data_IF_721510872244
#
_entry.id   IF_721510872244
#
_cell.length_a   1.000
_cell.length_b   1.000
_cell.length_c   1.000
_cell.angle_alpha   90.00
_cell.angle_beta   90.00
_cell.angle_gamma   90.00
#
_symmetry.space_group_name_H-M   'P 1'
#
loop_
_entity.id
_entity.type
_entity.pdbx_description
1 polymer ?
#
# COMPACT_ATOMS: atom_id res chain seq x y z
N UNK A 1 -9.63 36.59 19.86
CA UNK A 1 -9.40 36.93 18.70
C UNK A 1 -10.85 37.78 17.71
N UNK A 2 -10.57 39.18 17.19
CA UNK A 2 -11.64 40.29 15.94
C UNK A 2 -12.55 38.42 15.10
N UNK A 3 -13.51 39.03 14.35
CA UNK A 3 -13.47 38.11 13.17
C UNK A 3 -12.94 38.09 12.25
N UNK A 4 -12.12 39.12 11.92
CA UNK A 4 -11.04 39.30 10.79
C UNK A 4 -9.95 38.03 11.43
N UNK A 5 -9.62 38.08 12.59
CA UNK A 5 -8.63 37.13 12.66
C UNK A 5 -8.90 35.44 12.55
N UNK A 6 -10.23 35.40 13.02
CA UNK A 6 -10.73 34.18 12.72
C UNK A 6 -10.96 33.92 11.32
N UNK A 7 -11.13 34.18 10.22
CA UNK A 7 -11.52 34.28 8.60
C UNK A 7 -9.84 34.35 8.24
N UNK A 8 -8.81 34.56 8.62
CA UNK A 8 -7.15 35.08 8.47
C UNK A 8 -6.94 33.54 8.68
N UNK A 9 -7.26 33.09 9.98
CA UNK A 9 -6.79 31.63 10.65
C UNK A 9 -7.05 30.63 9.35
N UNK A 10 -8.52 30.86 9.40
CA UNK A 10 -9.52 30.04 8.47
C UNK A 10 -9.20 29.88 7.17
N UNK A 11 -8.62 30.81 6.77
CA UNK A 11 -7.94 31.19 5.33
C UNK A 11 -6.41 30.43 4.88
N UNK A 12 -5.59 30.70 6.33
CA UNK A 12 -4.50 30.01 6.54
C UNK A 12 -4.87 28.37 6.69
N UNK A 13 -5.54 28.03 7.25
CA UNK A 13 -6.20 26.42 7.57
C UNK A 13 -6.27 26.37 6.34
N UNK A 14 -7.28 26.90 5.39
CA UNK A 14 -7.46 26.20 4.09
C UNK A 14 -6.63 25.95 2.78
N UNK A 15 -5.55 27.29 3.22
CA UNK A 15 -4.08 27.29 2.67
C UNK A 15 -3.36 25.86 2.65
N UNK A 16 -2.97 25.50 3.64
CA UNK A 16 -2.55 24.84 4.78
C UNK A 16 -2.93 23.50 4.16
N UNK A 17 -4.56 23.40 3.83
CA UNK A 17 -5.48 21.92 3.70
C UNK A 17 -5.09 21.76 1.93
N UNK A 18 -4.74 22.72 1.43
CA UNK A 18 -4.69 23.14 -0.36
C UNK A 18 -3.58 22.38 -0.24
N UNK A 19 -2.76 22.23 0.79
CA UNK A 19 -1.44 21.66 0.72
C UNK A 19 -1.13 20.16 0.89
N UNK A 20 -2.15 20.07 2.00
CA UNK A 20 -2.56 18.29 2.65
C UNK A 20 -3.64 17.84 2.41
N UNK A 21 -4.60 18.07 1.80
CA UNK A 21 -5.69 17.67 1.14
C UNK A 21 -6.17 18.28 -0.57
N UNK A 22 -6.13 16.64 -1.07
CA UNK A 22 -6.59 17.35 -2.80
C UNK A 22 -7.75 17.99 -2.35
N UNK A 23 -8.27 19.19 -2.61
CA UNK A 23 -8.94 19.68 -2.92
C UNK A 23 -8.51 20.30 -4.01
N UNK A 24 -8.74 19.72 -5.65
CA UNK A 24 -8.29 20.74 -6.43
C UNK A 24 -9.79 21.37 -6.51
N UNK A 25 -9.63 22.58 -6.29
CA UNK A 25 -10.49 24.12 -6.61
C UNK A 25 -10.05 23.74 -8.30
N UNK A 26 -10.76 23.00 -8.94
CA UNK A 26 -10.60 23.83 -10.39
C UNK A 26 -11.32 24.72 -10.65
N UNK A 27 -10.32 26.29 -10.63
CA UNK A 27 -11.12 26.90 -10.39
C UNK A 27 -12.47 27.56 -11.70
N UNK A 28 -12.44 26.66 -12.39
CA UNK A 28 -13.81 26.68 -13.72
C UNK A 28 -14.94 26.31 -13.16
N UNK A 29 -15.10 25.62 -11.74
CA UNK A 29 -16.58 25.59 -11.60
C UNK A 29 -16.96 26.75 -10.99
N UNK A 30 -18.09 27.60 -11.70
CA UNK A 30 -18.63 28.60 -11.11
C UNK A 30 -18.96 28.89 -9.76
N UNK A 31 -19.30 28.02 -9.55
CA UNK A 31 -20.57 27.66 -7.93
C UNK A 31 -19.28 28.16 -7.22
N UNK A 32 -17.92 27.64 -7.00
CA UNK A 32 -16.83 27.50 -5.80
C UNK A 32 -15.84 29.04 -5.84
N UNK A 33 -15.79 29.12 -7.15
CA UNK A 33 -15.63 30.62 -7.24
C UNK A 33 -16.00 31.61 -6.38
N UNK A 34 -17.34 31.50 -6.45
CA UNK A 34 -18.34 32.82 -5.65
C UNK A 34 -18.03 32.41 -4.03
N UNK A 35 -17.74 30.93 -3.79
CA UNK A 35 -17.74 30.71 -2.10
C UNK A 35 -16.51 31.23 -2.16
N UNK A 36 -15.77 30.78 -2.36
CA UNK A 36 -14.31 31.60 -1.94
C UNK A 36 -13.90 32.64 -2.06
N UNK A 37 -14.06 33.67 -3.51
CA UNK A 37 -14.39 34.70 -3.14
C UNK A 37 -15.06 35.54 -2.12
N UNK A 38 -16.30 35.24 -1.76
CA UNK A 38 -16.96 35.36 -0.69
C UNK A 38 -16.07 35.17 0.74
N UNK A 39 -15.77 34.57 1.10
CA UNK A 39 -14.52 34.35 2.17
C UNK A 39 -13.68 34.80 2.55
N UNK A 40 -13.26 35.64 0.63
CA UNK A 40 -11.97 36.53 0.76
C UNK A 40 -12.59 37.95 1.24
N UNK A 41 -14.24 38.48 0.98
CA UNK A 41 -14.70 39.68 1.51
C UNK A 41 -15.26 39.70 2.73
N UNK A 42 -15.27 38.06 3.06
CA UNK A 42 -15.92 38.39 4.01
C UNK A 42 -14.14 38.68 5.58
N UNK A 43 -13.03 38.20 4.81
CA UNK A 43 -11.89 38.34 5.20
C UNK A 43 -11.48 40.23 5.38
N UNK A 44 -12.07 40.19 3.97
CA UNK A 44 -11.39 42.37 3.88
C UNK A 44 -11.98 42.97 4.76
N UNK A 45 -13.32 42.93 5.63
CA UNK A 45 -13.87 43.32 6.49
C UNK A 45 -15.45 42.65 7.01
N UNK A 46 -15.36 43.36 8.25
CA UNK A 46 -16.87 42.72 8.92
C UNK A 46 -18.05 42.95 7.94
N UNK A 47 -18.56 42.09 7.78
CA UNK A 47 -20.02 41.70 7.10
C UNK A 47 -20.69 41.53 8.28
N UNK A 48 -22.19 42.74 8.62
CA UNK A 48 -23.02 42.17 9.68
C UNK A 48 -23.44 40.72 9.86
N UNK A 49 -23.75 40.59 11.07
CA UNK A 49 -23.63 39.44 11.62
C UNK A 49 -25.28 38.38 10.93
N UNK A 50 -26.23 39.09 10.68
CA UNK A 50 -27.22 38.92 9.82
C UNK A 50 -27.11 38.93 8.04
N UNK A 51 -25.95 39.36 7.76
CA UNK A 51 -25.95 39.61 6.14
C UNK A 51 -25.13 38.02 6.05
N UNK A 52 -24.56 37.27 6.77
CA UNK A 52 -24.03 36.03 6.73
C UNK A 52 -24.67 35.03 6.39
N UNK A 53 -25.39 34.96 7.41
CA UNK A 53 -26.54 33.74 7.10
C UNK A 53 -27.28 33.48 6.41
N UNK A 54 -28.12 34.92 5.64
CA UNK A 54 -28.87 34.60 4.47
C UNK A 54 -27.75 34.51 3.30
N UNK A 55 -26.91 35.04 2.91
CA UNK A 55 -26.06 34.80 1.77
C UNK A 55 -25.63 33.73 1.52
N UNK A 56 -24.98 32.95 2.73
CA UNK A 56 -24.68 31.17 2.57
C UNK A 56 -26.03 30.36 2.18
N UNK A 57 -27.20 30.48 2.74
CA UNK A 57 -28.25 29.85 2.77
C UNK A 57 -28.72 29.81 0.51
N UNK A 58 -28.53 31.19 0.24
CA UNK A 58 -28.88 31.09 -1.56
C UNK A 58 -27.35 30.41 -1.86
N UNK A 59 -25.96 30.90 -1.07
CA UNK A 59 -24.96 29.85 -1.94
C UNK A 59 -25.03 28.44 -2.00
N UNK A 60 -25.50 27.76 -0.79
CA UNK A 60 -25.72 26.50 -0.38
C UNK A 60 -26.67 25.90 -1.07
N UNK A 61 -28.05 26.98 -2.00
CA UNK A 61 -28.92 26.50 -3.02
C UNK A 61 -28.50 26.94 -4.49
N UNK A 62 -27.70 27.85 -4.43
CA UNK A 62 -27.08 27.93 -5.78
C UNK A 62 -25.83 26.81 -6.08
N UNK A 63 -25.23 26.26 -4.93
CA UNK A 63 -24.05 25.70 -5.47
C UNK A 63 -24.77 23.85 -5.74
N UNK A 64 -26.00 23.81 -4.65
CA UNK A 64 -27.35 22.64 -4.77
C UNK A 64 -27.61 22.70 -6.21
N UNK A 65 -28.29 23.95 -7.26
CA UNK A 65 -28.43 24.43 -8.08
C UNK A 65 -27.40 23.80 -9.61
N UNK A 66 -26.19 24.25 -9.38
CA UNK A 66 -25.47 24.77 -9.92
C UNK A 66 -24.68 23.16 -10.25
N UNK A 67 -24.38 22.56 -8.77
CA UNK A 67 -23.26 21.31 -9.04
C UNK A 67 -24.18 20.51 -7.96
N UNK A 68 -25.19 19.25 -7.84
CA UNK A 68 -25.66 19.26 -7.10
C UNK A 68 -24.61 18.22 -6.20
N UNK A 69 -23.66 17.43 -7.24
CA UNK A 69 -22.88 16.34 -6.64
C UNK A 69 -21.75 17.01 -5.61
N UNK A 70 -21.37 18.37 -6.16
CA UNK A 70 -20.47 19.06 -5.27
C UNK A 70 -21.15 19.56 -4.30
N UNK A 71 -22.61 20.07 -4.26
CA UNK A 71 -23.28 20.21 -2.76
C UNK A 71 -22.99 19.03 -1.91
N UNK A 72 -23.43 17.67 -2.44
CA UNK A 72 -23.42 16.53 -1.36
C UNK A 72 -22.16 15.76 -0.82
N UNK A 73 -21.29 16.90 -1.57
CA UNK A 73 -19.82 15.87 -1.49
C UNK A 73 -19.06 17.70 -0.39
N UNK A 74 -19.32 18.31 -0.35
CA UNK A 74 -18.62 19.76 0.27
C UNK A 74 -19.94 20.11 1.49
N UNK A 75 -21.13 19.34 1.54
CA UNK A 75 -22.33 19.67 2.51
C UNK A 75 -21.37 19.60 4.28
N UNK A 76 -21.27 18.47 4.45
CA UNK A 76 -20.19 17.80 6.22
C UNK A 76 -19.21 19.33 6.34
N UNK A 77 -18.36 19.41 5.28
CA UNK A 77 -16.91 20.45 5.63
C UNK A 77 -17.86 22.12 5.73
N UNK A 78 -18.69 22.20 4.87
CA UNK A 78 -19.68 23.28 5.38
C UNK A 78 -20.43 23.32 6.52
N UNK A 79 -21.06 22.53 6.66
CA UNK A 79 -21.66 22.19 7.83
C UNK A 79 -20.40 22.28 9.72
N UNK A 80 -19.30 21.21 9.05
CA UNK A 80 -18.92 21.79 10.29
C UNK A 80 -18.27 22.95 10.53
N UNK A 81 -17.65 23.60 9.39
CA UNK A 81 -17.39 25.07 9.40
C UNK A 81 -18.50 26.12 10.12
N UNK A 82 -19.24 26.02 10.05
CA UNK A 82 -20.09 26.36 10.31
C UNK A 82 -20.49 25.98 12.35
N UNK A 83 -20.82 24.79 12.15
CA UNK A 83 -20.69 24.56 13.78
C UNK A 83 -19.37 25.24 14.82
N UNK A 84 -18.61 25.19 13.71
CA UNK A 84 -17.56 26.15 14.74
C UNK A 84 -17.48 27.52 14.81
N UNK A 85 -18.46 28.10 13.98
CA UNK A 85 -18.62 29.79 13.76
C UNK A 85 -20.15 30.25 14.87
N UNK A 86 -21.17 29.40 14.24
CA UNK A 86 -22.47 29.15 14.94
C UNK A 86 -22.37 29.25 16.92
N UNK A 87 -21.09 29.04 17.38
CA UNK A 87 -21.13 28.72 18.74
C UNK A 87 -20.65 29.79 19.91
N UNK A 88 -20.81 31.44 19.52
CA UNK A 88 -20.20 32.23 20.06
C UNK A 88 -20.02 32.13 21.76
N UNK A 89 -20.59 30.96 22.45
CA UNK A 89 -20.17 30.67 23.58
C UNK A 89 -19.42 29.88 24.25
N UNK A 90 -18.60 28.98 23.81
CA UNK A 90 -18.03 28.09 23.90
C UNK A 90 -16.58 28.27 23.50
N UNK A 91 -15.91 29.35 23.80
CA UNK A 91 -14.52 29.74 23.67
C UNK A 91 -14.02 29.95 24.85
N UNK A 92 -12.67 29.76 25.32
CA UNK A 92 -12.23 29.91 26.39
C UNK A 92 -11.01 30.43 25.86
N UNK A 93 -10.27 31.89 26.58
CA UNK A 93 -9.73 33.05 26.24
C UNK A 93 -8.46 32.36 26.44
N UNK A 94 -7.77 32.11 25.31
CA UNK A 94 -6.00 31.76 24.70
C UNK A 94 -5.45 33.32 25.56
N UNK A 95 -4.85 33.92 26.34
CA UNK A 95 -4.35 35.04 26.66
C UNK A 95 -2.64 34.35 26.44
N UNK A 96 -2.38 33.98 26.09
CA UNK A 96 -0.91 33.45 25.91
C UNK A 96 -0.48 32.03 25.11
N UNK A 97 0.93 32.49 24.04
CA UNK A 97 1.26 31.64 23.50
C UNK A 97 1.26 30.25 24.25
N UNK A 98 1.95 30.03 25.62
CA UNK A 98 1.94 28.87 26.57
C UNK A 98 0.26 28.23 26.71
N UNK A 99 -0.74 28.61 25.95
CA UNK A 99 -1.88 28.28 26.40
C UNK A 99 -2.76 27.69 25.10
N UNK A 100 -1.55 28.06 24.00
CA UNK A 100 -1.72 27.22 23.02
C UNK A 100 -1.07 25.56 22.59
N UNK A 101 -0.39 25.24 23.98
CA UNK A 101 0.46 24.24 24.07
C UNK A 101 -0.37 23.10 23.92
N UNK A 102 -1.30 22.89 24.11
CA UNK A 102 -2.36 21.73 24.47
C UNK A 102 -2.61 21.17 23.17
N UNK A 103 -2.75 22.35 21.89
CA UNK A 103 -3.73 22.29 21.05
C UNK A 103 -2.54 21.69 20.13
N UNK A 104 -1.42 22.17 20.02
CA UNK A 104 -0.13 22.37 19.17
C UNK A 104 0.88 21.16 19.83
N UNK A 105 0.70 20.53 20.66
CA UNK A 105 1.34 19.62 21.61
C UNK A 105 1.26 17.99 20.48
N UNK A 106 0.19 17.98 19.67
CA UNK A 106 0.07 17.19 19.00
C UNK A 106 0.76 17.41 17.60
N UNK A 107 1.60 18.62 17.46
CA UNK A 107 1.64 18.75 16.08
C UNK A 107 3.05 19.82 16.21
N UNK A 108 4.41 19.90 16.87
CA UNK A 108 5.75 20.21 17.00
C UNK A 108 6.17 19.38 18.34
N UNK A 109 7.67 18.89 17.82
CA UNK A 109 8.22 18.55 18.29
C UNK A 109 9.69 19.35 17.57
N UNK A 110 9.89 20.33 18.08
CA UNK A 110 11.22 20.97 17.57
C UNK A 110 12.57 20.16 17.76
N UNK A 111 12.80 19.65 16.50
CA UNK A 111 14.10 18.59 16.46
C UNK A 111 13.94 18.64 15.16
N UNK A 112 15.12 18.50 14.09
CA UNK A 112 15.37 17.29 13.03
C UNK A 112 15.35 16.03 13.58
N UNK A 113 13.92 15.59 13.26
CA UNK A 113 13.67 13.86 13.87
C UNK A 113 14.57 12.91 12.88
N UNK A 114 15.53 12.41 13.62
CA UNK A 114 15.94 11.49 12.91
C UNK A 114 15.16 9.93 12.86
N UNK A 115 14.36 10.11 12.09
CA UNK A 115 14.40 8.46 11.26
C UNK A 115 14.03 7.50 12.66
N UNK A 116 12.56 7.01 12.63
CA UNK A 116 12.49 6.59 13.86
C UNK A 116 12.38 4.65 14.05
N UNK A 117 12.59 4.18 12.87
CA UNK A 117 13.30 2.93 12.19
C UNK A 117 14.52 2.86 11.41
N UNK A 118 15.40 2.49 12.04
CA UNK A 118 16.93 2.68 10.90
C UNK A 118 16.58 1.89 10.39
N UNK A 119 16.61 2.08 8.77
CA UNK A 119 16.78 1.23 7.76
C UNK A 119 15.25 1.87 6.63
N UNK A 120 14.35 2.73 7.25
CA UNK A 120 13.00 2.70 6.94
C UNK A 120 13.41 4.75 6.90
N UNK A 121 13.47 5.04 5.57
CA UNK A 121 13.35 6.20 5.34
C UNK A 121 12.01 7.29 5.04
N UNK A 122 11.71 7.90 5.85
CA UNK A 122 10.49 9.11 5.78
C UNK A 122 10.58 9.64 4.83
N UNK A 123 9.65 10.19 3.60
CA UNK A 123 10.02 11.15 2.64
C UNK A 123 8.40 11.95 2.69
N UNK A 124 8.79 12.76 3.12
CA UNK A 124 8.06 13.85 2.65
C UNK A 124 7.76 15.75 2.58
N UNK A 125 6.85 15.71 1.84
CA UNK A 125 6.81 17.73 1.95
C UNK A 125 5.28 18.01 2.59
N UNK A 126 4.65 17.24 2.71
CA UNK A 126 3.57 16.99 3.45
C UNK A 126 3.51 17.50 5.14
N UNK A 127 2.91 17.88 5.53
CA UNK A 127 3.33 18.69 7.19
C UNK A 127 2.32 17.27 7.93
N UNK A 128 2.79 16.96 8.92
CA UNK A 128 2.05 15.83 9.76
C UNK A 128 2.27 14.32 9.26
N UNK A 129 2.80 14.38 7.54
CA UNK A 129 2.96 12.65 6.84
C UNK A 129 3.53 11.66 7.73
N UNK A 130 4.84 12.12 8.10
CA UNK A 130 5.85 11.47 8.80
C UNK A 130 5.35 10.77 10.54
N UNK A 131 4.28 11.71 10.95
CA UNK A 131 3.61 11.23 12.31
C UNK A 131 2.58 10.50 12.04
N UNK A 132 1.72 10.61 11.03
CA UNK A 132 0.64 9.22 10.61
C UNK A 132 1.36 8.63 10.11
N UNK A 133 2.65 8.20 9.12
CA UNK A 133 3.28 6.92 9.09
C UNK A 133 4.10 6.07 10.29
N UNK A 134 4.66 7.13 11.30
CA UNK A 134 5.09 6.64 12.25
C UNK A 134 3.93 5.72 13.10
N UNK A 135 2.94 6.50 13.67
CA UNK A 135 1.55 6.03 14.22
C UNK A 135 1.06 4.60 13.70
N UNK A 136 1.41 4.32 12.35
CA UNK A 136 0.81 3.18 11.53
C UNK A 136 2.31 2.07 11.85
N UNK A 137 3.64 2.59 11.74
CA UNK A 137 4.75 1.18 11.89
C UNK A 137 4.64 0.84 13.80
N UNK A 138 3.98 2.08 14.45
CA UNK A 138 4.03 1.61 15.67
C UNK A 138 2.54 0.51 15.85
N UNK A 139 1.82 0.93 15.20
CA UNK A 139 1.03 -0.28 15.53
C UNK A 139 0.85 -1.49 14.94
N UNK A 140 2.05 -1.58 13.63
CA UNK A 140 2.53 -2.66 13.29
C UNK A 140 3.61 -3.44 14.43
N UNK A 141 4.00 -2.27 14.63
CA UNK A 141 4.96 -3.18 16.04
C UNK A 141 4.44 -4.06 17.02
N UNK A 142 3.08 -3.34 17.38
CA UNK A 142 2.38 -3.97 18.14
C UNK A 142 1.74 -5.50 18.13
N UNK A 143 2.25 -6.45 17.06
CA UNK A 143 2.12 -7.91 16.71
C UNK A 143 3.29 -8.22 16.46
N UNK A 144 3.64 -9.37 16.76
CA UNK A 144 4.99 -10.10 16.89
C UNK A 144 5.43 -10.52 14.80
N UNK A 145 4.40 -10.49 14.24
CA UNK A 145 4.70 -10.49 12.97
C UNK A 145 5.13 -9.14 11.88
N UNK A 146 4.39 -8.08 12.70
CA UNK A 146 4.83 -6.61 12.36
C UNK A 146 6.24 -5.93 13.13
N UNK A 147 6.67 -6.59 13.72
CA UNK A 147 7.91 -6.69 15.00
C UNK A 147 8.81 -7.30 13.88
N UNK A 148 8.76 -8.34 13.44
CA UNK A 148 10.03 -9.27 13.17
C UNK A 148 9.69 -8.44 11.42
N UNK A 149 8.89 -7.94 11.23
CA UNK A 149 9.37 -7.44 9.48
C UNK A 149 10.46 -6.01 9.78
N UNK A 150 9.46 -5.29 10.93
CA UNK A 150 10.14 -3.99 10.89
C UNK A 150 12.29 -4.15 12.07
N UNK A 151 12.10 -5.25 12.49
CA UNK A 151 13.41 -5.23 12.78
C UNK A 151 14.05 -5.86 11.65
N UNK A 152 13.36 -6.77 11.08
CA UNK A 152 14.65 -7.50 9.89
C UNK A 152 15.05 -6.03 8.92
N UNK A 153 13.88 -5.13 8.73
CA UNK A 153 14.36 -4.09 8.14
C UNK A 153 15.33 -3.40 8.01
N UNK A 154 15.15 -3.56 10.20
CA UNK A 154 16.29 -2.63 10.35
C UNK A 154 17.92 -3.14 10.85
N UNK A 155 17.85 -4.53 10.17
CA UNK A 155 19.53 -5.12 10.57
C UNK A 155 19.94 -5.14 9.06
N UNK A 156 19.64 -5.04 8.07
CA UNK A 156 20.42 -5.05 6.85
C UNK A 156 20.94 -3.89 6.47
N UNK A 157 21.58 -3.21 7.25
CA UNK A 157 22.36 -2.06 6.93
C UNK A 157 23.55 -1.85 6.01
N UNK A 158 24.10 -3.52 5.85
CA UNK A 158 25.55 -3.09 5.57
C UNK A 158 25.70 -3.52 4.28
N UNK A 159 24.99 -3.11 3.08
CA UNK A 159 24.85 -3.13 1.99
C UNK A 159 24.11 -1.92 1.03
N UNK A 160 23.80 -1.20 1.61
CA UNK A 160 23.16 0.66 1.38
C UNK A 160 21.65 0.18 0.99
N UNK A 161 20.58 -1.12 1.02
CA UNK A 161 19.79 -0.93 0.92
C UNK A 161 18.81 -0.46 1.66
N UNK A 162 17.86 0.49 1.19
CA UNK A 162 17.07 0.64 2.26
C UNK A 162 15.70 0.55 1.70
N UNK A 163 14.66 1.23 2.78
CA UNK A 163 13.08 1.32 2.22
C UNK A 163 12.60 2.46 2.51
N UNK A 164 12.20 3.44 1.26
CA UNK A 164 11.93 4.61 1.57
C UNK A 164 10.46 4.79 1.47
N UNK A 165 9.25 5.11 2.49
CA UNK A 165 8.23 5.51 1.70
C UNK A 165 7.73 7.16 2.28
N UNK A 166 7.23 7.33 0.63
CA UNK A 166 7.09 8.87 0.04
C UNK A 166 5.45 8.78 0.57
N UNK A 167 5.39 10.19 0.46
CA UNK A 167 3.78 10.38 0.41
C UNK A 167 3.21 10.04 -1.47
N UNK A 168 2.51 9.24 -1.45
CA UNK A 168 2.20 9.23 -3.01
C UNK A 168 1.52 10.30 -3.53
N UNK A 169 2.54 11.45 -4.00
CA UNK A 169 1.81 12.03 -5.39
C UNK A 169 1.13 11.41 -6.34
N UNK A 170 0.03 11.60 -6.81
CA UNK A 170 -0.61 11.06 -8.14
C UNK A 170 -0.32 10.99 -9.22
N UNK A 171 1.25 11.04 -9.10
CA UNK A 171 1.96 10.78 -10.58
C UNK A 171 2.31 9.37 -10.64
N UNK A 172 1.09 8.37 -11.26
CA UNK A 172 1.20 7.16 -11.56
C UNK A 172 2.41 6.53 -11.93
N UNK A 173 3.82 6.52 -11.88
CA UNK A 173 4.67 6.10 -11.74
C UNK A 173 5.55 5.38 -10.98
N UNK A 174 4.96 4.12 -10.28
CA UNK A 174 5.73 3.18 -9.84
C UNK A 174 7.32 3.14 -10.67
N UNK A 175 8.40 3.47 -10.13
CA UNK A 175 9.58 3.28 -10.51
C UNK A 175 9.85 2.06 -10.74
N UNK A 176 10.04 1.72 -12.01
CA UNK A 176 10.43 0.27 -12.25
C UNK A 176 11.95 -0.06 -11.77
N UNK A 177 12.69 0.81 -11.66
CA UNK A 177 14.06 0.64 -11.08
C UNK A 177 14.70 -0.49 -9.94
N UNK A 178 14.31 -1.78 -9.87
CA UNK A 178 14.92 -2.82 -9.22
C UNK A 178 14.55 -3.63 -9.08
N UNK A 179 13.17 -3.88 -9.15
CA UNK A 179 12.16 -5.38 -9.42
C UNK A 179 12.75 -6.69 -10.24
N UNK A 180 13.83 -6.08 -10.59
CA UNK A 180 14.70 -7.63 -11.38
C UNK A 180 15.81 -8.12 -10.24
N UNK A 181 16.08 -7.20 -9.52
CA UNK A 181 17.14 -7.69 -8.17
C UNK A 181 16.49 -8.33 -6.88
N UNK A 182 15.06 -8.04 -6.74
CA UNK A 182 14.10 -8.55 -5.91
C UNK A 182 13.48 -9.92 -5.08
N UNK A 183 13.64 -10.34 -6.91
CA UNK A 183 13.59 -11.45 -7.13
C UNK A 183 14.25 -12.79 -6.80
N UNK A 184 13.34 -14.08 -6.58
CA UNK A 184 14.55 -15.21 -6.42
C UNK A 184 14.77 -15.50 -7.70
N UNK A 185 16.13 -16.48 -7.75
CA UNK A 185 16.54 -16.80 -8.79
C UNK A 185 15.85 -17.39 -9.80
N UNK A 186 15.44 -18.19 -9.26
CA UNK A 186 14.09 -18.93 -10.55
C UNK A 186 13.08 -18.09 -10.71
N UNK A 187 12.50 -17.46 -10.33
CA UNK A 187 11.83 -15.76 -10.88
C UNK A 187 12.26 -15.61 -11.97
N UNK A 188 13.61 -14.91 -11.53
CA UNK A 188 14.13 -14.11 -12.75
C UNK A 188 14.55 -14.84 -13.47
N UNK A 189 15.03 -16.18 -13.48
CA UNK A 189 15.13 -16.48 -15.14
C UNK A 189 14.07 -16.96 -15.68
N UNK A 190 12.60 -17.40 -14.89
CA UNK A 190 11.52 -17.97 -15.93
C UNK A 190 10.67 -16.09 -16.47
N UNK A 191 11.47 -15.26 -15.97
CA UNK A 191 10.65 -13.66 -16.14
C UNK A 191 10.47 -13.51 -17.74
N UNK A 192 11.45 -13.91 -18.63
CA UNK A 192 11.22 -13.37 -19.89
C UNK A 192 10.51 -14.01 -20.52
N UNK A 193 9.25 -14.04 -20.99
CA UNK A 193 8.19 -14.30 -22.20
C UNK A 193 8.61 -15.35 -22.80
N UNK A 194 10.58 -14.87 -23.49
CA UNK A 194 10.99 -15.93 -24.62
C UNK A 194 11.90 -16.91 -23.75
N UNK A 195 12.02 -17.02 -22.51
CA UNK A 195 13.25 -18.11 -22.05
C UNK A 195 12.41 -19.43 -22.35
N UNK A 196 13.51 -19.48 -23.65
CA UNK A 196 13.11 -21.51 -23.84
C UNK A 196 14.13 -22.39 -23.38
N UNK A 197 14.79 -22.00 -22.74
CA UNK A 197 16.11 -22.68 -22.30
C UNK A 197 15.71 -22.78 -21.19
N UNK A 198 16.30 -23.60 -19.97
CA UNK A 198 16.39 -23.64 -18.53
C UNK A 198 17.56 -23.12 -18.00
N UNK A 199 17.44 -21.87 -17.52
CA UNK A 199 18.31 -21.46 -16.75
C UNK A 199 19.51 -22.23 -15.57
N UNK A 200 20.51 -22.01 -15.47
CA UNK A 200 21.69 -22.65 -14.03
C UNK A 200 21.17 -22.56 -12.65
N UNK A 201 20.46 -21.45 -12.72
CA UNK A 201 19.67 -21.57 -10.96
C UNK A 201 18.99 -22.66 -10.99
N UNK A 202 17.89 -22.42 -12.18
CA UNK A 202 16.65 -23.19 -11.81
C UNK A 202 16.46 -24.37 -12.06
N UNK A 203 18.18 -24.98 -12.81
CA UNK A 203 18.81 -26.27 -12.70
C UNK A 203 18.94 -26.76 -11.45
N UNK A 204 19.97 -25.50 -10.80
CA UNK A 204 20.21 -26.05 -9.52
C UNK A 204 19.09 -26.15 -8.15
N UNK A 205 18.19 -25.40 -8.27
CA UNK A 205 17.12 -25.28 -7.58
C UNK A 205 16.45 -26.70 -7.84
N UNK A 206 16.09 -27.09 -8.61
CA UNK A 206 15.55 -28.25 -9.00
C UNK A 206 16.32 -30.05 -8.80
N UNK A 207 17.62 -29.50 -8.71
CA UNK A 207 18.66 -30.75 -8.21
C UNK A 207 18.78 -30.72 -6.84
N UNK A 208 18.61 -29.82 -6.00
CA UNK A 208 18.50 -29.66 -4.67
C UNK A 208 16.81 -30.18 -4.34
N UNK A 209 15.60 -29.73 -5.18
CA UNK A 209 14.27 -30.40 -4.84
C UNK A 209 14.67 -31.97 -5.11
N UNK A 210 14.51 -32.02 -6.36
CA UNK A 210 14.89 -33.89 -6.82
C UNK A 210 16.45 -34.42 -6.96
N UNK A 211 16.97 -34.55 -5.98
CA UNK A 211 18.57 -35.15 -6.27
C UNK A 211 18.92 -36.65 -7.08
N UNK A 212 17.46 -37.14 -7.14
CA UNK A 212 17.72 -38.68 -8.00
C UNK A 212 17.30 -37.95 -9.72
N UNK A 213 18.52 -38.21 -10.29
CA UNK A 213 18.32 -37.92 -12.00
C UNK A 213 16.94 -38.44 -12.61
N UNK A 214 17.06 -39.99 -11.50
CA UNK A 214 16.27 -40.80 -12.73
C UNK A 214 14.51 -40.83 -12.39
N UNK A 215 14.17 -40.01 -11.38
CA UNK A 215 13.37 -39.55 -10.85
C UNK A 215 12.80 -38.28 -10.93
N UNK A 216 13.58 -36.87 -11.10
CA UNK A 216 13.67 -35.68 -11.46
C UNK A 216 12.64 -34.63 -12.00
N UNK A 217 12.74 -35.81 -13.65
CA UNK A 217 11.59 -35.06 -14.62
C UNK A 217 10.14 -35.31 -13.87
N UNK A 218 9.86 -36.68 -13.38
CA UNK A 218 8.25 -37.11 -13.18
C UNK A 218 8.13 -36.43 -12.10
N UNK A 219 8.94 -35.99 -11.27
CA UNK A 219 8.68 -35.29 -9.67
C UNK A 219 8.29 -33.81 -10.53
N UNK A 220 9.20 -33.08 -11.49
CA UNK A 220 8.45 -32.03 -11.11
C UNK A 220 7.36 -32.00 -12.36
N UNK A 221 7.18 -32.79 -13.23
CA UNK A 221 5.80 -32.87 -13.97
C UNK A 221 4.87 -32.86 -13.13
N UNK A 222 4.94 -33.59 -11.99
CA UNK A 222 3.84 -33.90 -10.84
C UNK A 222 3.40 -32.77 -9.98
N UNK A 223 4.85 -32.26 -9.55
CA UNK A 223 4.03 -30.81 -9.50
C UNK A 223 3.83 -29.81 -10.85
N UNK A 224 4.31 -29.50 -11.27
CA UNK A 224 3.28 -28.76 -12.70
C UNK A 224 2.11 -28.76 -12.60
N UNK A 225 1.75 -29.85 -12.84
CA UNK A 225 0.25 -30.72 -12.87
C UNK A 225 -0.17 -30.94 -12.28
N UNK A 226 -0.01 -30.85 -10.38
CA UNK A 226 -0.56 -30.62 -9.38
C UNK A 226 -1.08 -29.23 -8.99
N UNK A 227 -0.16 -28.14 -9.44
CA UNK A 227 -0.71 -26.41 -9.12
C UNK A 227 -1.80 -26.64 -9.81
N UNK A 228 -2.45 -25.56 -8.61
CA UNK A 228 -3.48 -24.65 -8.73
C UNK A 228 -3.42 -23.67 -10.02
N UNK A 229 -4.97 -23.09 -10.25
CA UNK A 229 -4.73 -22.20 -11.40
C UNK A 229 -4.56 -20.74 -10.71
N UNK A 230 -3.67 -20.33 -10.44
CA UNK A 230 -3.60 -19.08 -9.56
C UNK A 230 -4.12 -18.39 -10.08
N UNK A 231 -4.79 -16.72 -9.62
CA UNK A 231 -5.69 -15.50 -10.23
C UNK A 231 -5.04 -14.44 -9.01
N UNK A 232 -4.96 -13.29 -10.02
CA UNK A 232 -5.31 -12.20 -9.28
C UNK A 232 -6.51 -11.48 -8.03
N UNK A 233 -7.52 -12.70 -8.80
CA UNK A 233 -8.77 -12.39 -8.18
C UNK A 233 -9.58 -13.59 -8.33
N UNK A 234 -9.70 -13.69 -6.73
CA UNK A 234 -10.38 -14.57 -5.94
C UNK A 234 -9.59 -15.46 -4.96
N UNK A 235 -10.27 -17.02 -4.69
CA UNK A 235 -9.60 -17.95 -3.71
C UNK A 235 -8.65 -18.67 -4.14
N UNK A 236 -7.35 -18.47 -4.21
CA UNK A 236 -6.74 -19.65 -4.50
C UNK A 236 -7.32 -21.24 -4.45
N UNK A 237 -7.49 -22.11 -5.67
CA UNK A 237 -8.44 -22.75 -6.00
C UNK A 237 -7.72 -24.01 -5.75
N UNK A 238 -8.43 -24.99 -5.21
CA UNK A 238 -8.20 -26.26 -4.15
C UNK A 238 -7.50 -27.27 -5.83
N UNK A 239 -8.59 -27.28 -6.59
CA UNK A 239 -8.18 -28.35 -8.06
C UNK A 239 -7.53 -27.98 -8.44
N UNK A 240 -6.33 -28.85 -9.31
CA UNK A 240 -5.27 -28.51 -9.92
C UNK A 240 -5.78 -27.83 -11.16
N UNK A 241 -4.94 -26.66 -11.69
CA UNK A 241 -4.69 -26.89 -13.01
C UNK A 241 -4.79 -27.96 -14.31
N UNK A 242 -3.97 -29.02 -14.10
CA UNK A 242 -3.75 -29.62 -14.92
C UNK A 242 -3.25 -29.82 -16.22
N UNK A 243 -1.99 -28.37 -16.50
CA UNK A 243 -1.71 -28.02 -17.80
C UNK A 243 -1.54 -29.30 -18.86
N UNK A 244 -1.47 -30.73 -18.09
CA UNK A 244 -1.25 -31.76 -18.74
C UNK A 244 0.48 -31.81 -19.46
N UNK A 245 1.57 -31.53 -18.97
CA UNK A 245 3.03 -31.39 -18.90
C UNK A 245 3.35 -33.13 -18.91
N UNK A 246 3.93 -33.39 -19.67
CA UNK A 246 4.47 -35.09 -20.15
C UNK A 246 6.19 -34.79 -19.29
N UNK A 247 5.77 -36.13 -18.64
CA UNK A 247 7.34 -36.24 -18.46
C UNK A 247 8.91 -36.49 -19.30
N UNK A 248 8.36 -36.53 -20.71
CA UNK A 248 9.24 -36.59 -21.63
C UNK A 248 9.52 -34.87 -22.20
N UNK A 249 8.32 -33.89 -21.93
CA UNK A 249 8.57 -32.36 -22.28
C UNK A 249 9.45 -32.17 -20.73
N UNK A 250 9.53 -32.32 -19.99
CA UNK A 250 10.58 -32.20 -18.66
C UNK A 250 11.60 -32.57 -19.28
N UNK A 251 11.77 -33.96 -19.28
CA UNK A 251 13.28 -34.01 -20.03
C UNK A 251 13.67 -33.45 -20.88
N UNK A 252 13.49 -33.28 -21.77
CA UNK A 252 13.74 -32.24 -23.14
C UNK A 252 14.01 -31.22 -23.02
N UNK A 253 13.48 -30.54 -22.07
CA UNK A 253 13.12 -28.53 -20.92
C UNK A 253 15.03 -29.11 -20.35
N UNK A 254 14.96 -30.00 -19.34
CA UNK A 254 15.83 -30.11 -18.63
C UNK A 254 17.55 -30.76 -19.00
N UNK A 255 17.16 -31.97 -20.42
CA UNK A 255 18.59 -32.14 -20.80
C UNK A 255 18.50 -31.81 -22.38
N UNK A 256 17.81 -31.75 -22.60
CA UNK A 256 18.22 -31.08 -24.15
C UNK A 256 18.45 -29.60 -24.17
N UNK A 257 17.80 -28.48 -23.74
CA UNK A 257 17.68 -27.29 -23.42
C UNK A 257 16.89 -26.86 -24.64
N UNK A 258 15.71 -27.35 -24.31
CA UNK A 258 14.55 -27.57 -25.71
C UNK A 258 13.74 -26.88 -24.95
N UNK A 259 12.60 -26.48 -25.65
CA UNK A 259 11.70 -25.57 -25.05
C UNK A 259 10.41 -26.17 -24.67
N UNK A 260 10.47 -26.15 -22.98
CA UNK A 260 8.92 -26.53 -22.46
C UNK A 260 7.43 -26.28 -22.86
N UNK A 261 7.76 -25.19 -23.36
CA UNK A 261 6.65 -24.61 -24.02
C UNK A 261 6.27 -25.11 -25.55
N UNK A 262 6.82 -25.34 -26.12
CA UNK A 262 6.29 -25.27 -28.08
C UNK A 262 5.24 -26.48 -28.33
N UNK A 263 4.44 -27.08 -26.98
CA UNK A 263 3.61 -27.80 -27.19
C UNK A 263 2.51 -27.23 -26.60
N UNK A 264 2.79 -25.93 -26.14
CA UNK A 264 1.62 -25.48 -25.77
C UNK A 264 1.49 -23.82 -26.22
N UNK A 265 0.07 -24.16 -26.99
CA UNK A 265 -0.38 -23.01 -28.16
C UNK A 265 -0.81 -21.67 -27.12
N UNK A 266 -0.91 -21.72 -26.16
CA UNK A 266 -1.38 -20.93 -25.39
C UNK A 266 -0.74 -20.17 -24.49
N UNK A 267 -0.65 -19.18 -24.45
CA UNK A 267 -0.03 -17.84 -23.72
C UNK A 267 -0.28 -18.21 -21.92
N UNK A 268 -1.33 -18.44 -21.97
CA UNK A 268 -2.31 -19.14 -20.14
C UNK A 268 -1.07 -20.50 -19.86
N UNK A 269 -1.40 -21.48 -20.10
CA UNK A 269 -0.82 -22.59 -19.63
C UNK A 269 0.65 -22.22 -19.79
N UNK A 270 1.58 -21.67 -20.22
CA UNK A 270 2.67 -21.24 -20.47
C UNK A 270 2.98 -20.74 -19.54
N UNK A 271 2.37 -19.49 -18.86
CA UNK A 271 2.27 -19.23 -17.94
C UNK A 271 2.06 -19.51 -16.92
N UNK A 272 1.10 -20.28 -16.46
CA UNK A 272 0.75 -21.36 -15.31
C UNK A 272 1.90 -22.35 -15.63
N UNK A 273 2.42 -22.65 -16.27
CA UNK A 273 3.61 -24.05 -15.51
C UNK A 273 4.88 -22.89 -15.23
N UNK A 274 4.92 -21.98 -15.83
CA UNK A 274 6.13 -20.83 -15.34
C UNK A 274 5.75 -20.70 -13.94
N UNK A 275 4.33 -19.96 -13.04
CA UNK A 275 4.33 -20.05 -11.94
C UNK A 275 4.03 -21.28 -11.25
N UNK A 276 4.05 -22.71 -12.16
CA UNK A 276 3.89 -24.05 -11.03
C UNK A 276 5.56 -24.38 -10.62
N UNK A 277 6.64 -23.93 -11.74
CA UNK A 277 7.81 -24.46 -11.41
C UNK A 277 8.40 -23.44 -10.50
N UNK A 278 8.15 -22.10 -10.65
CA UNK A 278 8.55 -21.19 -9.50
C UNK A 278 7.83 -21.31 -8.13
N UNK A 279 6.35 -21.93 -7.63
CA UNK A 279 6.60 -21.92 -6.83
C UNK A 279 7.11 -24.02 -6.58
N UNK A 280 6.74 -24.29 -7.08
CA UNK A 280 7.54 -25.89 -6.88
C UNK A 280 9.05 -25.94 -6.34
N UNK A 281 9.98 -24.93 -6.63
CA UNK A 281 11.34 -24.96 -6.65
C UNK A 281 11.44 -23.56 -5.79
N UNK A 282 10.52 -23.08 -5.18
CA UNK A 282 10.63 -21.65 -4.18
C UNK A 282 11.62 -21.81 -3.15
N UNK A 283 11.43 -22.59 -2.28
CA UNK A 283 12.40 -22.96 -1.04
C UNK A 283 13.50 -23.43 -1.61
N UNK A 284 13.90 -24.45 -2.71
CA UNK A 284 15.50 -24.56 -3.33
C UNK A 284 15.96 -23.48 -4.08
N UNK A 285 15.45 -22.07 -4.31
CA UNK A 285 15.59 -21.18 -5.31
C UNK A 285 16.69 -20.64 -4.30
N UNK A 286 17.90 -20.10 -4.84
CA UNK A 286 18.42 -19.27 -4.12
C UNK A 286 18.08 -17.68 -4.33
N UNK A 287 18.19 -16.97 -3.16
CA UNK A 287 17.76 -15.36 -3.40
C UNK A 287 18.70 -14.62 -4.58
N UNK A 288 17.98 -14.06 -4.93
CA UNK A 288 18.20 -12.50 -5.90
C UNK A 288 19.42 -12.14 -5.02
N UNK A 289 19.72 -10.88 -5.44
CA UNK A 289 20.93 -10.00 -4.75
C UNK A 289 20.21 -9.14 -4.13
N UNK A 290 18.80 -9.20 -3.86
CA UNK A 290 17.95 -7.84 -3.34
C UNK A 290 18.34 -6.31 -4.05
N UNK A 291 16.89 -6.05 -3.35
CA UNK A 291 17.13 -3.86 -4.03
C UNK A 291 16.10 -3.23 -3.36
N UNK A 292 16.61 -2.22 -2.86
CA UNK A 292 15.90 -1.03 -2.22
C UNK A 292 14.54 -0.78 -2.68
N UNK A 293 13.61 -0.33 -2.24
CA UNK A 293 12.27 -0.27 -2.13
C UNK A 293 12.16 0.93 -1.57
N UNK A 294 11.16 1.22 -3.06
CA UNK A 294 9.94 2.78 -2.21
C UNK A 294 8.56 2.51 -2.19
N UNK A 295 8.31 2.59 -1.28
CA UNK A 295 6.54 2.39 -0.66
C UNK A 295 5.92 3.90 -1.16
N UNK A 296 5.20 4.06 -2.26
CA UNK A 296 3.95 5.00 -2.21
C UNK A 296 2.75 5.26 -1.19
N UNK A 297 2.92 5.75 -0.14
CA UNK A 297 2.03 5.63 0.96
C UNK A 297 1.04 6.56 1.12
N UNK A 298 -0.19 6.61 0.62
CA UNK A 298 -1.43 7.62 0.37
C UNK A 298 -2.39 7.06 2.12
N UNK A 299 -2.29 8.19 2.46
CA UNK A 299 -3.05 8.67 3.75
C UNK A 299 -4.60 8.43 3.82
N UNK A 300 -5.08 8.69 2.88
CA UNK A 300 -6.51 9.05 1.93
C UNK A 300 -6.89 7.94 1.11
N UNK A 301 -7.34 6.71 1.36
CA UNK A 301 -7.74 5.04 0.60
C UNK A 301 -8.84 6.25 0.09
N UNK A 302 -8.80 6.47 -1.49
CA UNK A 302 -10.07 6.83 -2.32
C UNK A 302 -10.31 4.80 -3.16
N UNK A 303 -9.83 4.25 -2.37
CA UNK A 303 -10.72 3.11 -2.94
C UNK A 303 -11.33 2.47 -1.80
N UNK A 304 -12.86 2.08 -1.87
CA UNK A 304 -13.15 1.89 -0.83
C UNK A 304 -12.76 -0.12 -0.12
N UNK A 305 -12.46 -0.32 -0.98
CA UNK A 305 -12.24 -2.19 -0.35
C UNK A 305 -10.48 -1.61 0.90
N UNK A 306 -9.89 -0.46 0.23
CA UNK A 306 -8.92 -0.20 1.33
C UNK A 306 -9.36 0.38 2.76
N UNK A 307 -10.38 1.41 2.44
CA UNK A 307 -11.19 1.59 3.41
C UNK A 307 -11.68 0.70 4.57
N UNK A 308 -12.00 -0.70 3.78
CA UNK A 308 -12.40 -1.84 4.56
C UNK A 308 -11.45 -1.96 5.95
N UNK A 309 -10.15 -1.99 5.16
CA UNK A 309 -8.84 -2.27 6.55
C UNK A 309 -8.53 -1.07 7.39
N UNK A 310 -7.69 -1.50 7.78
CA UNK A 310 -6.77 -0.86 8.95
C UNK A 310 -5.84 -0.21 7.87
N UNK A 311 -5.41 1.39 8.19
CA UNK A 311 -4.56 1.68 7.24
C UNK A 311 -2.79 1.44 7.53
N UNK A 312 -3.06 0.71 8.49
CA UNK A 312 -1.65 0.12 8.70
C UNK A 312 -1.07 -1.32 8.38
N UNK A 313 -2.35 -2.45 8.59
CA UNK A 313 -2.32 -3.21 7.75
C UNK A 313 -2.00 -3.21 6.75
N UNK A 314 -2.30 -2.10 5.52
CA UNK A 314 -2.01 -1.17 4.08
C UNK A 314 -0.87 -1.64 3.97
N UNK A 315 -0.31 -0.55 5.34
CA UNK A 315 1.17 -0.24 4.95
C UNK A 315 1.62 -1.62 5.56
N UNK A 316 1.86 -2.27 6.47
CA UNK A 316 1.93 -3.24 6.67
C UNK A 316 2.26 -4.05 5.72
N UNK A 317 1.49 -4.69 4.36
CA UNK A 317 1.56 -5.05 3.16
C UNK A 317 2.45 -4.45 2.33
N UNK A 318 2.75 -3.61 2.32
CA UNK A 318 3.55 -2.84 1.28
C UNK A 318 4.93 -3.33 1.90
N UNK A 319 5.37 -3.12 3.02
CA UNK A 319 6.23 -3.31 4.02
C UNK A 319 6.74 -4.54 4.01
N UNK A 320 5.79 -5.98 3.71
CA UNK A 320 6.06 -7.36 2.98
C UNK A 320 6.79 -7.57 1.90
N UNK A 321 6.60 -6.93 0.73
CA UNK A 321 6.77 -6.29 -0.05
C UNK A 321 8.18 -6.15 -0.18
N UNK A 322 8.39 -5.04 0.66
CA UNK A 322 9.80 -4.37 0.64
C UNK A 322 11.12 -5.70 1.27
N UNK A 323 10.27 -6.19 2.51
CA UNK A 323 10.84 -7.23 2.91
C UNK A 323 11.50 -8.44 2.17
N UNK A 324 11.00 -9.38 1.69
CA UNK A 324 10.75 -9.58 0.19
C UNK A 324 11.82 -9.31 -0.85
N UNK A 325 11.90 -8.41 -1.28
CA UNK A 325 12.43 -7.58 -2.74
C UNK A 325 13.78 -7.31 -2.05
N UNK A 326 14.16 -6.94 -0.50
CA UNK A 326 15.71 -6.36 -0.43
C UNK A 326 16.22 -7.98 0.14
N UNK A 327 15.77 -8.70 0.79
CA UNK A 327 16.21 -10.20 0.44
C UNK A 327 16.21 -10.88 -1.21
N UNK A 328 15.82 -10.29 -2.01
CA UNK A 328 16.12 -11.16 -3.32
C UNK A 328 15.03 -12.34 -2.99
N UNK A 329 14.13 -12.56 -2.52
CA UNK A 329 13.10 -13.57 -2.02
C UNK A 329 11.69 -13.54 -3.17
N UNK A 330 11.62 -12.24 -4.01
CA UNK A 330 10.14 -12.99 -4.28
C UNK A 330 9.90 -13.21 -5.46
N UNK A 331 8.56 -14.24 -5.46
CA UNK A 331 8.58 -15.24 -6.61
C UNK A 331 8.18 -14.23 -7.74
N UNK A 332 7.37 -13.15 -7.81
CA UNK A 332 7.18 -12.82 -8.90
C UNK A 332 7.33 -11.00 -9.04
N UNK A 333 6.92 -10.28 -10.25
CA UNK A 333 6.98 -9.30 -10.34
C UNK A 333 5.92 -8.27 -9.98
N UNK A 334 5.72 -7.29 -9.73
CA UNK A 334 4.85 -6.16 -8.90
C UNK A 334 3.25 -5.93 -10.02
N UNK A 335 3.83 -5.64 -11.35
CA UNK A 335 2.86 -5.69 -11.71
C UNK A 335 3.24 -5.60 -13.31
N UNK A 336 1.54 -5.80 -13.78
CA UNK A 336 1.73 -6.45 -15.58
C UNK A 336 2.14 -7.66 -15.86
N UNK A 337 3.14 -8.53 -15.34
CA UNK A 337 3.22 -9.71 -15.32
C UNK A 337 2.26 -11.17 -15.21
N UNK A 338 2.98 -12.33 -15.69
CA UNK A 338 2.06 -13.75 -15.09
C UNK A 338 2.37 -13.97 -13.73
N UNK A 339 3.67 -13.46 -13.30
CA UNK A 339 3.92 -14.01 -11.92
C UNK A 339 3.08 -12.58 -10.97
N UNK A 340 2.76 -11.83 -10.95
CA UNK A 340 2.06 -10.66 -10.26
C UNK A 340 1.58 -11.49 -9.14
N UNK A 341 0.69 -12.68 -9.84
CA UNK A 341 -0.19 -13.68 -8.67
C UNK A 341 0.42 -14.21 -7.34
N UNK A 342 1.76 -14.50 -8.14
CA UNK A 342 2.93 -14.99 -6.98
C UNK A 342 3.54 -13.62 -5.76
N UNK A 343 3.62 -13.01 -6.43
CA UNK A 343 3.94 -11.50 -5.62
C UNK A 343 3.07 -10.85 -4.75
N UNK A 344 1.83 -10.99 -4.96
CA UNK A 344 0.79 -10.70 -4.31
C UNK A 344 -0.09 -11.93 -3.18
N UNK A 345 0.41 -13.12 -3.36
CA UNK A 345 -0.04 -14.47 -2.68
C UNK A 345 1.10 -14.88 -1.72
N UNK A 346 2.37 -14.55 -2.14
CA UNK A 346 3.45 -14.09 -1.38
C UNK A 346 3.45 -13.06 0.29
N UNK A 347 2.89 -12.12 -0.53
CA UNK A 347 2.90 -10.74 0.59
C UNK A 347 1.66 -11.48 1.66
N UNK A 348 0.25 -11.67 0.90
CA UNK A 348 -1.12 -11.43 1.55
C UNK A 348 -0.48 -12.97 2.34
N UNK A 349 0.41 -13.50 2.17
CA UNK A 349 0.07 -15.43 2.99
C UNK A 349 -1.34 -15.98 2.03
N UNK A 350 -0.86 -16.15 0.98
CA UNK A 350 -2.11 -17.15 0.80
C UNK A 350 -1.62 -18.73 -0.56
N UNK A 351 -1.95 -19.46 -0.64
CA UNK A 351 -1.18 -20.59 -1.47
C UNK A 351 -0.41 -21.10 -0.70
N UNK A 352 0.26 -21.46 -1.39
CA UNK A 352 1.65 -22.21 -0.74
C UNK A 352 2.43 -21.39 0.72
N UNK A 353 2.28 -20.14 0.62
CA UNK A 353 2.47 -19.20 1.69
C UNK A 353 1.59 -19.05 2.85
N UNK A 354 0.21 -19.82 3.00
CA UNK A 354 -0.25 -19.51 3.88
C UNK A 354 0.00 -19.49 5.43
N UNK A 355 0.84 -20.54 5.60
CA UNK A 355 1.83 -20.46 7.39
C UNK A 355 2.83 -19.74 7.22
N UNK A 356 3.40 -18.29 6.47
CA UNK A 356 4.34 -17.73 6.09
C UNK A 356 4.46 -16.65 7.18
N UNK A 357 5.45 -17.10 8.08
CA UNK A 357 5.63 -16.16 9.12
C UNK A 357 5.31 -14.31 9.09
N UNK A 358 6.07 -13.73 8.13
CA UNK A 358 5.98 -12.33 7.49
C UNK A 358 4.75 -12.69 6.40
N UNK A 359 4.34 -12.25 6.66
CA UNK A 359 2.36 -11.90 5.56
C UNK A 359 1.59 -11.21 6.15
N UNK A 360 0.55 -10.57 4.94
CA UNK A 360 -0.22 -9.68 6.00
C UNK A 360 -1.25 -10.65 6.52
N UNK A 361 -1.54 -11.94 6.39
CA UNK A 361 -2.07 -12.60 7.20
C UNK A 361 -1.83 -13.04 8.32
N UNK A 362 -0.58 -12.98 8.66
CA UNK A 362 -0.02 -13.19 10.13
C UNK A 362 -0.18 -11.71 10.80
N UNK A 363 0.23 -10.91 10.29
CA UNK A 363 -0.30 -9.90 10.72
C UNK A 363 -1.81 -9.57 11.08
N UNK A 364 -2.66 -9.68 10.44
CA UNK A 364 -4.08 -10.19 10.61
C UNK A 364 -4.41 -10.39 11.58
N UNK A 365 -3.73 -11.38 11.41
CA UNK A 365 -3.95 -12.81 12.76
C UNK A 365 -3.58 -12.38 13.87
N UNK A 366 -3.29 -11.45 14.44
CA UNK A 366 -2.37 -11.27 15.55
C UNK A 366 -2.87 -9.69 15.65
N UNK A 367 -3.98 -9.34 14.67
CA UNK A 367 -4.46 -7.84 14.79
C UNK A 367 -5.03 -7.29 16.07
N UNK A 368 -6.15 -8.12 16.16
CA UNK A 368 -7.24 -7.90 17.62
C UNK A 368 -6.45 -7.71 19.08
N UNK A 369 -5.44 -9.06 19.16
CA UNK A 369 -4.66 -8.67 20.45
C UNK A 369 -3.66 -6.97 20.18
N UNK A 370 -3.60 -6.32 19.19
CA UNK A 370 -2.73 -5.04 19.08
C UNK A 370 -3.70 -3.84 19.62
N UNK A 371 -5.00 -4.25 18.95
CA UNK A 371 -6.11 -3.36 19.41
C UNK A 371 -5.95 -2.19 20.72
N UNK A 372 -5.84 -3.24 21.65
CA UNK A 372 -5.84 -2.40 22.88
C UNK A 372 -4.70 -1.39 23.51
N UNK A 373 -3.91 -1.42 22.65
CA UNK A 373 -2.37 -0.74 22.74
C UNK A 373 -2.85 0.59 22.09
N UNK A 374 -3.61 0.28 21.04
CA UNK A 374 -4.18 1.73 20.38
C UNK A 374 -4.67 2.63 20.85
N UNK A 375 -4.73 3.87 20.38
CA UNK A 375 -5.45 5.41 21.09
C UNK A 375 -6.62 5.02 21.16
N UNK A 376 -7.45 5.45 21.92
CA UNK A 376 -8.96 5.09 21.66
C UNK A 376 -10.10 6.07 20.59
N UNK A 377 -9.29 6.62 20.44
CA UNK A 377 -9.19 8.23 19.13
C UNK A 377 -8.93 7.27 17.93
N UNK A 378 -8.14 6.57 17.54
CA UNK A 378 -7.68 5.94 16.36
C UNK A 378 -8.95 4.91 15.67
N UNK A 379 -9.83 5.11 15.66
CA UNK A 379 -11.09 4.53 14.91
C UNK A 379 -10.33 3.58 13.92
N UNK A 380 -9.54 4.25 13.07
CA UNK A 380 -9.23 3.86 11.29
C UNK A 380 -8.33 2.45 12.27
N UNK A 381 -7.47 2.04 12.76
CA UNK A 381 -6.79 1.12 13.06
C UNK A 381 -7.56 -0.13 14.05
N UNK A 382 -7.99 0.48 14.90
CA UNK A 382 -9.61 -0.05 15.78
C UNK A 382 -9.76 -1.28 15.11
N UNK A 383 -10.17 -1.30 13.91
CA UNK A 383 -10.96 -2.15 13.36
C UNK A 383 -10.74 -3.74 13.23
N UNK A 384 -11.45 -4.40 13.87
CA UNK A 384 -11.45 -5.85 13.50
C UNK A 384 -11.33 -6.34 12.46
N UNK A 385 -10.37 -7.17 11.58
CA UNK A 385 -10.36 -7.43 10.41
C UNK A 385 -9.66 -9.28 10.15
N UNK A 386 -10.40 -9.68 9.38
CA UNK A 386 -10.69 -10.95 9.53
C UNK A 386 -9.08 -11.49 8.48
N UNK A 387 -8.78 -12.54 8.28
CA UNK A 387 -7.92 -12.86 7.54
C UNK A 387 -8.38 -12.91 5.81
N UNK A 388 -7.18 -12.72 4.77
CA UNK A 388 -7.93 -12.53 4.35
C UNK A 388 -7.79 -14.30 3.25
N UNK A 389 -8.86 -14.67 2.75
CA UNK A 389 -8.87 -16.41 1.88
C UNK A 389 -9.00 -16.12 0.71
N UNK A 390 -8.56 -14.95 -0.21
CA UNK A 390 -8.81 -14.44 -1.35
C UNK A 390 -7.75 -13.14 -1.47
N UNK A 391 -7.38 -12.96 -2.97
CA UNK A 391 -6.30 -11.40 -3.39
C UNK A 391 -7.66 -10.80 -4.15
N UNK A 392 -8.04 -9.88 -4.08
CA UNK A 392 -8.55 -8.95 -4.92
C UNK A 392 -8.07 -7.55 -5.72
N UNK A 393 -7.40 -7.43 -6.12
CA UNK A 393 -6.91 -6.14 -7.33
C UNK A 393 -7.72 -4.97 -6.88
#
# INVERSE_FOLDING_TARGET
MTPQQQVTAFLAHCTHLRQGYFFAFNKQTSSLRHLISWLERVAAGPLGPGLLQHQFADHLAALNVSSPNDHQKYKPALASLFAVWGTAKDYVRVDSEADMIPFLQYWRTDGLLHDAYPGIEIRSKFPGYHQHVRVHLNALYATAAGTAILDALTVNRADLKRVTITDHVMNVSCGVNGITHGLNRVAFELRDPNTTRLGAQTLAALALAAPVPATRNRWLMDRINAMPLYSLNGIPPVVPANPGVTEEQVARWVEHNGDIWADHSNFAACNQIKNAIIVALYDHAASGTGAASTIEYSLGDLNPKNAERPPAIGLGHELVHAYYNLRGEQPGDEVGTFSTVLFEYRCVGLGPWAGAPISENAIRAQWALAIPQFDADDVRNRKVVPNRDYYSA
#
